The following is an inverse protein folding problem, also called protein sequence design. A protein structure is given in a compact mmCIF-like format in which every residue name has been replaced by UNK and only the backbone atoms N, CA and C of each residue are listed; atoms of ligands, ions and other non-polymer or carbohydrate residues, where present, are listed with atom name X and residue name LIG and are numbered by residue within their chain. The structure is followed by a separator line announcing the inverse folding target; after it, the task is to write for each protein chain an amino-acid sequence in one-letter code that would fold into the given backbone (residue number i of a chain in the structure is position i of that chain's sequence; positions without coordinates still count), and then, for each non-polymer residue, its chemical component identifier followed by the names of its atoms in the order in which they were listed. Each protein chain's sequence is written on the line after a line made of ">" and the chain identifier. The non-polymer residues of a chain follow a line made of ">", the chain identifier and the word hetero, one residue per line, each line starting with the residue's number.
data_IF_753498136659
#
_entry.id   IF_753498136659
#
_cell.length_a   1.000
_cell.length_b   1.000
_cell.length_c   1.000
_cell.angle_alpha   90.00
_cell.angle_beta   90.00
_cell.angle_gamma   90.00
#
_symmetry.space_group_name_H-M   'P 1'
#
loop_
_entity.id
_entity.type
_entity.pdbx_description
1 polymer ?
#
# COMPACT_ATOMS: atom_id res chain seq x y z
N UNK A 1 -11.25 -19.99 -13.16
CA UNK A 1 -11.68 -19.39 -11.79
C UNK A 1 -12.60 -19.02 -11.79
N UNK A 2 -13.96 -19.11 -10.67
CA UNK A 2 -15.27 -19.00 -10.37
C UNK A 2 -15.25 -17.69 -10.79
N UNK A 3 -16.20 -17.23 -11.47
CA UNK A 3 -16.91 -16.16 -11.87
C UNK A 3 -16.99 -14.80 -10.90
N UNK A 4 -17.71 -15.75 -9.90
CA UNK A 4 -17.73 -14.99 -8.54
C UNK A 4 -16.88 -14.56 -7.59
N UNK A 5 -15.82 -15.20 -7.80
CA UNK A 5 -14.65 -15.14 -7.36
C UNK A 5 -13.56 -13.08 -7.90
N UNK A 6 -13.89 -13.33 -9.00
CA UNK A 6 -13.53 -12.43 -10.03
C UNK A 6 -14.05 -11.67 -9.97
N UNK A 7 -15.63 -11.43 -9.53
CA UNK A 7 -16.33 -10.44 -8.97
C UNK A 7 -16.10 -9.71 -7.91
N UNK A 8 -16.19 -10.20 -7.04
CA UNK A 8 -15.57 -10.14 -5.79
C UNK A 8 -14.30 -9.08 -5.83
N UNK A 9 -13.25 -9.84 -6.47
CA UNK A 9 -11.96 -9.20 -6.20
C UNK A 9 -12.21 -7.76 -6.99
N UNK A 10 -12.97 -7.30 -7.93
CA UNK A 10 -13.57 -6.26 -8.85
C UNK A 10 -14.28 -5.31 -7.92
N UNK A 11 -14.85 -5.76 -7.00
CA UNK A 11 -15.74 -4.84 -6.21
C UNK A 11 -14.65 -4.10 -5.10
N UNK A 12 -13.69 -5.11 -4.56
CA UNK A 12 -12.35 -3.99 -3.86
C UNK A 12 -12.15 -2.91 -4.68
N UNK A 13 -12.46 -1.70 -3.98
CA UNK A 13 -12.07 -0.34 -4.47
C UNK A 13 -10.23 -0.16 -3.86
N UNK A 14 -9.34 -0.04 -4.73
CA UNK A 14 -8.10 0.74 -4.22
C UNK A 14 -8.00 1.39 -3.77
N UNK A 15 -8.63 2.24 -2.80
CA UNK A 15 -8.69 3.28 -1.60
C UNK A 15 -8.48 2.39 -0.10
N UNK A 16 -9.06 0.97 -0.30
CA UNK A 16 -8.74 0.19 0.97
C UNK A 16 -7.42 -0.23 1.17
N UNK A 17 -6.44 0.02 0.30
CA UNK A 17 -5.07 0.52 0.92
C UNK A 17 -4.81 1.28 2.28
N UNK A 18 -5.34 2.86 2.24
CA UNK A 18 -5.59 3.11 2.97
C UNK A 18 -5.86 2.74 4.35
N UNK A 19 -6.51 2.31 4.51
CA UNK A 19 -7.18 1.06 5.57
C UNK A 19 -6.26 -0.07 5.92
N UNK A 20 -5.36 -0.50 4.85
CA UNK A 20 -4.58 -1.14 5.71
C UNK A 20 -3.25 -0.65 6.11
N UNK A 21 -2.89 0.38 5.58
CA UNK A 21 -1.95 1.29 5.90
C UNK A 21 -2.00 2.06 7.68
N UNK A 22 -3.44 1.83 7.70
CA UNK A 22 -3.79 2.63 9.07
C UNK A 22 -3.72 1.88 10.10
N UNK A 23 -4.27 -0.22 9.59
CA UNK A 23 -4.22 -1.27 10.66
C UNK A 23 -2.78 -1.38 10.73
N UNK A 24 -1.80 -1.66 10.32
CA UNK A 24 -0.76 -2.12 10.42
C UNK A 24 0.56 -1.52 11.27
N UNK A 25 0.38 0.20 11.18
CA UNK A 25 1.21 0.87 11.86
C UNK A 25 0.53 0.77 13.27
N UNK A 26 -0.62 0.64 13.75
CA UNK A 26 -1.63 0.92 14.74
C UNK A 26 -1.55 -0.42 15.60
N UNK A 27 -1.41 -1.44 14.82
CA UNK A 27 -1.10 -2.96 15.45
C UNK A 27 0.28 -3.53 15.68
N UNK A 28 1.16 -2.42 15.08
CA UNK A 28 2.79 -1.99 15.94
C UNK A 28 2.99 -1.57 16.73
N UNK A 29 2.18 -0.28 16.83
CA UNK A 29 2.63 0.42 18.01
C UNK A 29 1.90 0.20 19.56
N UNK A 30 0.32 -0.71 19.19
CA UNK A 30 0.01 -1.37 20.35
C UNK A 30 0.82 -2.05 21.15
N UNK A 31 1.50 -3.19 20.17
CA UNK A 31 2.27 -4.44 20.40
C UNK A 31 3.56 -3.61 20.85
N UNK A 32 4.20 -2.77 20.64
CA UNK A 32 5.60 -1.98 21.50
C UNK A 32 5.24 -1.38 22.59
N UNK A 33 3.89 -1.04 22.89
CA UNK A 33 3.14 -0.37 24.32
C UNK A 33 2.41 -1.16 25.39
N UNK A 34 2.91 -2.53 24.71
CA UNK A 34 2.57 -4.15 25.42
C UNK A 34 1.54 -4.62 25.12
N UNK A 35 0.22 -3.91 24.85
CA UNK A 35 -1.19 -4.47 24.16
C UNK A 35 -0.93 -5.67 22.84
N UNK A 36 -0.13 -6.48 23.56
CA UNK A 36 0.40 -7.25 21.92
C UNK A 36 -0.95 -7.70 21.91
N UNK A 37 -1.86 -8.80 22.48
CA UNK A 37 -3.09 -9.27 22.03
C UNK A 37 -3.69 -8.83 20.80
N UNK A 38 -3.69 -7.23 21.18
CA UNK A 38 -4.57 -6.48 19.94
C UNK A 38 -4.13 -5.68 18.79
N UNK A 39 -2.67 -5.61 19.24
CA UNK A 39 -1.43 -4.89 18.17
C UNK A 39 -1.68 -6.51 16.68
N UNK A 40 -1.63 -7.51 17.78
CA UNK A 40 -1.63 -8.52 16.86
C UNK A 40 -2.74 -9.18 15.82
N UNK A 41 -3.98 -9.08 16.43
CA UNK A 41 -5.34 -8.77 15.78
C UNK A 41 -5.36 -7.96 14.68
N UNK A 42 -4.56 -6.46 14.82
CA UNK A 42 -4.11 -5.43 13.76
C UNK A 42 -3.45 -5.90 12.73
N UNK A 43 -2.11 -6.11 13.15
CA UNK A 43 -1.42 -6.65 12.03
C UNK A 43 -1.97 -7.75 11.21
N UNK A 44 -2.15 -9.18 11.82
CA UNK A 44 -2.67 -10.16 11.15
C UNK A 44 -4.35 -9.77 10.06
N UNK A 45 -4.91 -9.08 10.44
CA UNK A 45 -5.75 -8.69 9.49
C UNK A 45 -5.56 -8.09 8.61
N UNK A 46 -4.43 -7.01 8.61
CA UNK A 46 -4.02 -5.89 7.53
C UNK A 46 -3.01 -6.72 6.54
N UNK A 47 -2.76 -7.92 7.08
CA UNK A 47 -1.56 -9.12 5.96
C UNK A 47 -2.95 -9.59 5.32
N UNK A 48 -3.48 -10.37 6.13
CA UNK A 48 -4.17 -10.71 5.62
C UNK A 48 -5.13 -10.24 4.09
N UNK A 49 -5.45 -8.68 4.81
CA UNK A 49 -6.04 -7.81 3.39
C UNK A 49 -5.69 -7.36 2.28
N UNK A 50 -3.86 -7.41 2.49
CA UNK A 50 -2.91 -7.56 1.72
C UNK A 50 -2.76 -8.49 0.75
N UNK A 51 -2.78 -9.67 1.18
CA UNK A 51 -2.95 -10.77 0.52
C UNK A 51 -4.37 -11.04 -0.44
N UNK A 52 -5.55 -10.35 0.19
CA UNK A 52 -6.83 -10.51 -0.69
C UNK A 52 -6.05 -9.56 -2.27
N UNK A 53 -5.59 -8.61 -1.45
CA UNK A 53 -4.95 -6.95 -2.52
C UNK A 53 -4.35 -7.39 -3.63
N UNK A 54 -3.22 -8.44 -3.26
CA UNK A 54 -2.51 -8.99 -4.31
C UNK A 54 -3.25 -9.99 -4.99
N UNK A 55 -4.05 -10.58 -4.84
CA UNK A 55 -4.81 -11.56 -5.29
C UNK A 55 -5.82 -10.70 -6.36
N UNK A 56 -6.18 -9.46 -5.97
CA UNK A 56 -6.78 -8.75 -6.62
C UNK A 56 -5.85 -7.70 -7.98
N UNK A 57 -4.77 -7.32 -7.64
CA UNK A 57 -3.55 -6.59 -8.36
C UNK A 57 -3.79 -8.22 -9.37
N UNK A 58 -3.73 -9.50 -9.44
CA UNK A 58 -2.70 -10.32 -10.32
C UNK A 58 -4.08 -11.29 -11.07
N UNK A 59 -5.38 -11.15 -10.81
CA UNK A 59 -6.56 -11.33 -11.41
C UNK A 59 -7.45 -10.42 -12.13
N UNK A 60 -7.33 -9.02 -11.54
CA UNK A 60 -7.72 -8.13 -12.04
C UNK A 60 -6.68 -6.89 -12.37
N UNK A 61 -5.99 -7.20 -13.18
CA UNK A 61 -4.79 -6.27 -13.46
C UNK A 61 -5.45 -5.33 -14.70
N UNK A 62 -6.03 -6.10 -15.16
CA UNK A 62 -6.71 -4.67 -16.58
C UNK A 62 -6.78 -3.87 -16.01
N UNK A 63 -7.96 -3.69 -15.16
CA UNK A 63 -9.38 -3.18 -14.36
C UNK A 63 -8.60 -2.48 -13.19
N UNK A 64 -7.74 -2.90 -12.41
CA UNK A 64 -6.59 -1.89 -11.67
C UNK A 64 -5.41 -1.30 -12.42
N UNK A 65 -5.02 -1.60 -13.53
CA UNK A 65 -4.43 -0.37 -14.46
C UNK A 65 -5.42 0.58 -15.18
N UNK A 66 -6.44 0.02 -14.78
CA UNK A 66 -7.59 0.99 -15.98
C UNK A 66 -8.18 1.92 -14.48
N UNK A 67 -8.14 1.31 -13.76
CA UNK A 67 -8.32 2.78 -12.09
C UNK A 67 -7.55 3.21 -11.98
N UNK A 68 -6.31 3.50 -12.44
CA UNK A 68 -4.87 4.26 -12.02
C UNK A 68 -5.10 5.57 -12.86
N UNK A 69 -6.30 5.06 -14.69
CA UNK A 69 -6.45 6.52 -15.29
C UNK A 69 -6.84 7.53 -14.33
N UNK A 70 -7.94 7.61 -13.22
CA UNK A 70 -8.12 8.08 -12.52
C UNK A 70 -7.04 9.11 -11.51
N UNK A 71 -7.14 10.30 -11.76
CA UNK A 71 -5.73 11.08 -10.87
C UNK A 71 -6.11 10.89 -9.06
N UNK A 72 -7.40 10.23 -8.65
CA UNK A 72 -7.45 10.63 -7.11
C UNK A 72 -7.78 9.06 -7.10
N UNK A 73 -7.25 8.11 -7.57
CA UNK A 73 -7.22 6.53 -7.30
C UNK A 73 -5.78 6.79 -7.21
N UNK A 74 -5.29 6.81 -8.72
CA UNK A 74 -3.66 7.38 -8.52
C UNK A 74 -2.74 7.71 -7.89
N UNK A 75 -3.52 8.67 -7.28
CA UNK A 75 -2.84 9.22 -6.22
C UNK A 75 -2.66 8.59 -4.86
N UNK A 76 -3.51 7.75 -4.13
CA UNK A 76 -3.98 6.88 -3.32
C UNK A 76 -3.31 5.75 -3.71
N UNK A 77 -3.11 5.25 -4.95
CA UNK A 77 -2.35 3.79 -4.51
C UNK A 77 -1.08 4.02 -4.17
N UNK A 78 -0.27 4.34 -4.23
CA UNK A 78 0.59 4.21 -3.26
C UNK A 78 1.15 4.00 -1.81
N UNK A 79 -0.55 4.06 -1.25
CA UNK A 79 -0.61 3.70 0.11
C UNK A 79 -0.41 1.90 0.38
N UNK A 80 -0.66 1.40 -1.08
CA UNK A 80 -0.53 -0.09 -0.89
C UNK A 80 1.04 -0.53 -0.51
N UNK A 81 2.11 0.28 -1.17
CA UNK A 81 3.68 0.17 -1.19
C UNK A 81 4.04 0.73 0.02
N UNK A 82 3.09 1.46 0.53
CA UNK A 82 3.73 2.01 2.09
C UNK A 82 3.25 1.07 3.23
N UNK A 83 2.00 0.49 3.03
CA UNK A 83 1.31 -1.24 3.76
C UNK A 83 2.49 -1.99 3.38
N UNK A 84 3.30 -2.65 2.49
CA UNK A 84 4.14 -3.02 2.52
C UNK A 84 5.45 -3.42 3.02
N UNK A 85 5.97 -2.15 3.16
CA UNK A 85 6.68 -1.63 4.18
C UNK A 85 6.57 -1.48 5.65
N UNK A 86 5.50 -1.71 6.05
CA UNK A 86 5.15 -1.33 7.34
C UNK A 86 4.55 -3.16 7.81
N UNK A 87 4.61 -4.01 6.64
CA UNK A 87 4.39 -5.15 6.82
C UNK A 87 5.79 -5.79 6.91
N UNK A 88 6.77 -5.35 6.46
CA UNK A 88 7.81 -5.97 6.65
C UNK A 88 8.43 -5.72 7.92
N UNK A 89 7.92 -4.83 8.48
CA UNK A 89 8.61 -4.94 10.06
C UNK A 89 7.77 -6.14 11.17
N UNK A 90 6.85 -5.85 10.80
CA UNK A 90 5.36 -6.82 11.31
C UNK A 90 6.10 -8.62 10.55
N UNK A 91 6.70 -8.50 9.48
CA UNK A 91 7.02 -10.22 8.98
C UNK A 91 8.19 -10.37 9.85
N UNK A 92 9.09 -9.30 10.35
CA UNK A 92 10.64 -9.51 10.41
C UNK A 92 10.33 -9.86 12.32
N UNK A 93 9.46 -9.54 12.63
CA UNK A 93 8.91 -9.80 14.23
C UNK A 93 8.38 -11.43 14.48
N UNK A 94 7.24 -11.69 13.35
CA UNK A 94 7.40 -13.24 12.60
C UNK A 94 8.58 -14.01 12.96
N UNK A 95 8.94 -13.81 11.34
CA UNK A 95 9.90 -14.78 11.03
C UNK A 95 11.23 -14.04 11.09
N UNK A 96 11.64 -13.65 11.26
CA UNK A 96 13.30 -13.20 11.98
C UNK A 96 14.50 -13.46 10.57
N UNK A 97 13.48 -13.43 9.00
CA UNK A 97 14.46 -14.08 7.77
C UNK A 97 14.82 -12.30 7.46
N UNK A 98 16.25 -11.81 7.81
CA UNK A 98 16.65 -10.14 7.38
C UNK A 98 16.69 -10.49 5.64
N UNK A 99 16.87 -11.39 4.94
CA UNK A 99 17.29 -11.34 3.52
C UNK A 99 15.69 -11.51 3.15
N UNK A 100 14.74 -12.26 3.37
CA UNK A 100 13.39 -12.35 2.62
C UNK A 100 12.84 -10.87 3.02
N UNK A 101 12.89 -10.39 4.73
CA UNK A 101 12.33 -9.19 5.05
C UNK A 101 12.76 -7.84 4.20
N UNK A 102 14.22 -7.81 3.91
CA UNK A 102 14.54 -6.91 3.71
C UNK A 102 14.14 -7.07 1.71
N UNK A 103 14.27 -8.12 1.15
CA UNK A 103 13.75 -8.07 -0.10
C UNK A 103 12.70 -7.58 -0.32
N UNK A 104 11.79 -7.76 0.81
CA UNK A 104 10.16 -7.43 0.42
C UNK A 104 10.10 -6.22 0.73
N UNK A 105 11.04 -5.59 1.94
CA UNK A 105 10.94 -4.19 2.20
C UNK A 105 11.76 -3.06 1.02
N UNK A 106 12.79 -3.54 0.34
CA UNK A 106 13.61 -3.29 -0.82
C UNK A 106 12.53 -2.94 -2.17
N UNK A 107 11.49 -3.73 -2.43
CA UNK A 107 10.75 -4.51 -3.33
C UNK A 107 9.48 -3.17 -3.05
N UNK A 108 8.83 -2.56 -2.35
CA UNK A 108 8.13 -1.85 -1.92
C UNK A 108 8.29 -0.39 -1.70
N UNK A 109 9.62 -0.66 -1.85
CA UNK A 109 10.30 1.07 -2.05
C UNK A 109 10.25 0.87 -3.78
N UNK A 110 11.01 0.17 -4.29
CA UNK A 110 11.27 0.40 -5.92
C UNK A 110 9.06 0.34 -6.10
N UNK A 111 8.65 -0.08 -6.31
CA UNK A 111 7.54 -0.10 -6.30
C UNK A 111 6.90 1.20 -5.83
N UNK A 112 6.49 1.49 -4.94
CA UNK A 112 6.66 3.07 -4.66
C UNK A 112 7.22 3.98 -5.37
N UNK A 113 8.51 4.20 -5.59
CA UNK A 113 9.29 5.15 -6.73
C UNK A 113 8.54 4.95 -8.19
N UNK A 114 8.51 4.15 -8.71
CA UNK A 114 7.55 3.64 -9.73
C UNK A 114 5.88 4.17 -9.90
N UNK A 115 5.63 3.97 -9.11
CA UNK A 115 3.97 4.67 -8.81
C UNK A 115 4.23 5.90 -8.58
N UNK A 116 4.99 6.66 -8.05
CA UNK A 116 5.57 7.97 -7.52
C UNK A 116 5.87 8.53 -9.14
N UNK A 117 6.52 8.00 -9.70
CA UNK A 117 6.88 8.27 -11.25
C UNK A 117 6.03 8.02 -12.12
N UNK A 118 5.17 7.32 -12.16
CA UNK A 118 3.87 6.81 -12.99
C UNK A 118 2.87 7.73 -12.93
N UNK A 119 2.78 8.56 -11.46
CA UNK A 119 1.85 9.78 -11.17
C UNK A 119 2.25 10.50 -11.62
N UNK A 120 3.58 11.24 -11.49
CA UNK A 120 4.00 12.18 -12.31
C UNK A 120 3.86 12.12 -13.52
N UNK A 121 4.23 11.39 -14.25
CA UNK A 121 4.50 11.11 -15.59
C UNK A 121 2.92 11.21 -16.27
N UNK A 122 1.79 10.58 -15.74
CA UNK A 122 0.56 10.37 -16.49
C UNK A 122 -0.07 12.16 -15.71
N UNK A 123 -0.29 12.05 -14.79
CA UNK A 123 -1.19 12.61 -13.95
C UNK A 123 -0.26 14.52 -13.59
N UNK A 124 0.32 14.48 -13.98
CA UNK A 124 1.23 16.11 -13.54
C UNK A 124 1.65 16.99 -14.58
N UNK A 125 3.02 16.07 -15.63
CA UNK A 125 3.51 16.85 -16.62
C UNK A 125 2.50 16.72 -17.71
N UNK A 126 1.50 16.05 -18.59
CA UNK A 126 0.68 16.39 -19.43
C UNK A 126 -0.48 17.57 -19.16
N UNK A 127 -0.75 17.58 -17.78
CA UNK A 127 -1.94 19.02 -17.57
C UNK A 127 -1.27 20.24 -17.27
N UNK A 128 -1.73 21.23 -17.67
CA UNK A 128 -1.74 22.37 -17.19
C UNK A 128 -2.39 22.45 -15.96
N UNK A 129 -1.34 22.16 -15.08
CA UNK A 129 -1.93 22.01 -13.40
C UNK A 129 -2.41 23.30 -13.05
N UNK A 130 -3.75 23.39 -12.92
CA UNK A 130 -4.51 24.97 -12.10
C UNK A 130 -4.47 24.63 -10.78
N UNK A 131 -4.81 25.36 -9.82
CA UNK A 131 -5.25 24.87 -8.06
C UNK A 131 -6.99 24.02 -8.15
N UNK A 132 -7.32 23.60 -9.14
CA UNK A 132 -9.03 23.28 -8.93
C UNK A 132 -8.34 21.89 -9.46
N UNK A 133 -7.38 21.42 -10.21
CA UNK A 133 -6.83 20.00 -10.51
C UNK A 133 -6.25 19.58 -9.22
N UNK A 134 -5.69 20.15 -8.50
CA UNK A 134 -4.99 19.67 -7.38
C UNK A 134 -5.87 19.15 -6.12
N UNK A 135 -5.79 18.05 -5.93
CA UNK A 135 -6.71 17.42 -4.65
C UNK A 135 -5.66 17.12 -4.04
N UNK A 136 -6.08 16.89 -2.25
CA UNK A 136 -5.06 16.75 -1.40
C UNK A 136 -4.50 15.55 -0.66
N UNK A 137 -5.17 14.21 -1.61
CA UNK A 137 -4.69 13.23 -2.02
C UNK A 137 -3.36 12.95 -2.45
N UNK A 138 -2.74 13.97 -3.34
CA UNK A 138 -1.85 14.18 -4.24
C UNK A 138 -0.55 14.35 -3.34
N UNK A 139 -0.59 14.85 -2.02
CA UNK A 139 0.52 14.81 -1.33
C UNK A 139 0.75 13.15 -0.66
N UNK A 140 -0.55 12.41 -0.36
CA UNK A 140 -0.17 10.88 -0.08
C UNK A 140 0.95 10.41 -1.07
N UNK A 141 1.19 10.69 -2.18
CA UNK A 141 2.30 10.07 -3.76
C UNK A 141 3.46 10.74 -2.63
N UNK A 142 3.57 11.77 -2.50
CA UNK A 142 4.82 12.22 -1.98
C UNK A 142 5.43 12.03 -0.37
N UNK A 143 4.37 11.90 0.51
CA UNK A 143 4.51 11.69 1.95
C UNK A 143 4.86 10.42 2.47
N UNK A 144 4.87 9.28 1.07
CA UNK A 144 5.15 7.66 1.01
C UNK A 144 6.46 8.02 1.47
N UNK A 145 7.56 8.37 0.80
CA UNK A 145 8.78 8.52 0.76
C UNK A 145 9.03 8.62 2.68
N UNK A 146 8.19 8.95 3.27
CA UNK A 146 8.84 9.46 4.44
C UNK A 146 8.47 7.86 5.77
N UNK A 147 7.84 6.91 5.20
CA UNK A 147 7.36 5.52 5.74
C UNK A 147 9.19 4.75 5.58
N UNK A 148 10.03 5.05 4.57
CA UNK A 148 11.17 4.48 3.87
C UNK A 148 11.58 4.74 5.74
N UNK A 149 12.49 5.49 6.14
CA UNK A 149 13.48 5.64 7.07
C UNK A 149 12.59 4.48 8.49
N UNK A 150 11.17 4.80 8.91
CA UNK A 150 10.57 4.80 9.98
C UNK A 150 9.75 3.28 9.98
N UNK A 151 10.05 2.31 8.66
CA UNK A 151 10.46 1.11 8.68
C UNK A 151 12.00 0.43 8.30
N UNK A 152 12.55 1.47 8.00
CA UNK A 152 13.85 0.54 7.85
C UNK A 152 14.74 0.19 9.14
N UNK A 153 14.68 -1.40 9.01
CA UNK A 153 15.07 -2.35 10.33
C UNK A 153 16.51 -2.25 10.59
N UNK A 154 17.13 -1.27 9.99
CA UNK A 154 18.74 -1.43 10.46
C UNK A 154 19.39 -0.51 11.78
#
# INVERSE_FOLDING_TARGET
>A
MNNTLKNFLKAIPIPICGLILGMEPLGNLLFSEGFEGIGNIFCYTGLLMILVFLLKIVFTFKDTMAALRNPIIASVAPTFTMALMVVSVFLDRLFPNQIMNNALWVTAIILHLALMGYFIAVHILPVEVTLEYVYPSWFITFVGIGVIPNTSTV
#
